data_IF_778886063538
#
_entry.id   IF_778886063538
#
_cell.length_a   1.000
_cell.length_b   1.000
_cell.length_c   1.000
_cell.angle_alpha   90.00
_cell.angle_beta   90.00
_cell.angle_gamma   90.00
#
_symmetry.space_group_name_H-M   'P 1'
#
loop_
_entity.id
_entity.type
_entity.pdbx_description
1 polymer ?
#
# COMPACT_ATOMS: atom_id res chain seq x y z
N UNK A 1 -20.04 -17.19 25.04
CA UNK A 1 -19.52 -17.42 24.74
C UNK A 1 -17.91 -17.15 26.59
N UNK A 2 -17.72 -17.97 26.99
CA UNK A 2 -17.08 -17.42 28.62
C UNK A 2 -15.51 -16.39 27.98
N UNK A 3 -15.33 -15.58 28.42
CA UNK A 3 -14.25 -14.67 28.09
C UNK A 3 -12.87 -14.90 28.49
N UNK A 4 -12.85 -16.48 30.17
CA UNK A 4 -12.07 -17.04 30.16
C UNK A 4 -11.04 -18.15 29.31
N UNK A 5 -12.05 -18.74 28.28
CA UNK A 5 -12.12 -19.40 27.34
C UNK A 5 -11.23 -19.03 26.09
N UNK A 6 -12.19 -18.34 25.23
CA UNK A 6 -12.03 -17.76 24.36
C UNK A 6 -12.01 -16.47 23.71
N UNK A 7 -11.61 -15.78 23.10
CA UNK A 7 -12.20 -14.30 22.83
C UNK A 7 -13.62 -13.99 21.96
N UNK A 8 -14.15 -13.29 22.20
CA UNK A 8 -15.43 -13.15 21.51
C UNK A 8 -15.11 -12.31 20.20
N UNK A 9 -15.15 -12.99 18.58
CA UNK A 9 -14.77 -12.61 17.29
C UNK A 9 -15.87 -11.79 16.64
N UNK A 10 -17.13 -12.90 16.86
CA UNK A 10 -17.90 -12.25 16.47
C UNK A 10 -18.37 -10.72 16.12
N UNK A 11 -18.86 -9.96 14.79
CA UNK A 11 -18.86 -8.73 15.08
C UNK A 11 -20.30 -8.19 14.79
N UNK A 12 -21.65 -8.99 14.14
CA UNK A 12 -22.92 -8.94 14.00
C UNK A 12 -23.56 -8.67 15.24
N UNK A 13 -23.12 -9.61 16.41
CA UNK A 13 -23.97 -10.35 17.34
C UNK A 13 -23.48 -9.38 18.65
N UNK A 14 -21.91 -8.79 19.09
CA UNK A 14 -21.21 -8.07 19.59
C UNK A 14 -22.02 -7.42 20.07
N UNK A 15 -22.42 -7.00 21.80
CA UNK A 15 -22.21 -5.76 22.41
C UNK A 15 -21.34 -5.51 23.63
N UNK A 16 -21.00 -4.37 23.25
CA UNK A 16 -19.84 -3.45 23.80
C UNK A 16 -20.23 -3.13 25.17
N UNK A 17 -19.30 -3.87 26.25
CA UNK A 17 -19.61 -3.32 27.37
C UNK A 17 -17.91 -2.87 28.30
N UNK A 18 -18.09 -2.35 29.53
CA UNK A 18 -16.59 -1.71 30.32
C UNK A 18 -16.47 -0.92 29.33
N UNK A 19 -17.28 -0.10 28.75
CA UNK A 19 -16.52 1.09 28.08
C UNK A 19 -17.13 2.20 27.95
N UNK A 20 -17.79 2.79 29.10
CA UNK A 20 -18.26 3.64 29.38
C UNK A 20 -19.66 4.37 28.20
N UNK A 21 -19.57 5.30 27.68
CA UNK A 21 -20.28 5.77 26.56
C UNK A 21 -20.68 4.72 25.81
N UNK A 22 -19.72 3.59 25.46
CA UNK A 22 -20.14 2.96 24.01
C UNK A 22 -20.77 1.87 24.57
N UNK A 23 -21.22 1.53 25.81
CA UNK A 23 -21.38 0.46 26.48
C UNK A 23 -23.01 0.08 26.15
N UNK A 24 -23.41 -1.18 26.12
CA UNK A 24 -25.29 -1.23 25.63
C UNK A 24 -25.08 -1.59 23.77
N UNK A 25 -24.13 -1.00 23.04
CA UNK A 25 -23.89 -0.94 21.46
C UNK A 25 -23.10 -1.66 21.13
N UNK A 26 -23.94 -2.00 19.65
CA UNK A 26 -23.42 -2.93 18.75
C UNK A 26 -21.91 -2.33 17.97
N UNK A 27 -21.00 -3.05 17.57
CA UNK A 27 -20.17 -2.90 16.94
C UNK A 27 -20.31 -1.46 16.00
N UNK A 28 -21.08 -1.88 15.19
CA UNK A 28 -20.90 -0.84 13.96
C UNK A 28 -21.62 0.35 14.60
N UNK A 29 -22.04 0.55 15.61
CA UNK A 29 -22.39 1.72 16.21
C UNK A 29 -21.90 2.31 17.16
N UNK A 30 -20.50 1.65 18.02
CA UNK A 30 -19.78 2.03 18.60
C UNK A 30 -18.73 2.12 17.76
N UNK A 31 -18.06 1.76 17.01
CA UNK A 31 -17.28 2.08 16.04
C UNK A 31 -17.31 3.75 15.35
N UNK A 32 -18.66 3.85 14.87
CA UNK A 32 -18.71 4.97 14.40
C UNK A 32 -18.63 6.20 15.95
N UNK A 33 -19.30 6.13 16.77
CA UNK A 33 -18.96 7.14 17.89
C UNK A 33 -18.02 6.97 18.74
N UNK A 34 -17.46 5.93 18.67
CA UNK A 34 -15.95 5.93 19.38
C UNK A 34 -14.69 7.09 18.47
N UNK A 35 -14.98 7.09 16.83
CA UNK A 35 -14.91 8.07 16.17
C UNK A 35 -14.65 9.43 15.88
N UNK A 36 -15.93 9.26 16.77
CA UNK A 36 -16.52 10.82 16.34
C UNK A 36 -15.77 11.26 17.61
N UNK A 37 -15.83 10.41 18.81
CA UNK A 37 -15.71 11.24 20.30
C UNK A 37 -13.78 11.42 20.39
N UNK A 38 -12.81 10.65 19.53
CA UNK A 38 -11.69 11.00 19.09
C UNK A 38 -11.29 11.87 18.69
N UNK A 39 -12.02 12.17 17.16
CA UNK A 39 -11.90 13.08 16.57
C UNK A 39 -12.56 14.88 17.23
N UNK A 40 -13.42 14.96 17.97
CA UNK A 40 -13.69 15.75 19.18
C UNK A 40 -12.95 16.25 20.08
N UNK A 41 -12.32 15.09 20.41
CA UNK A 41 -11.45 15.51 21.62
C UNK A 41 -9.49 15.79 20.39
N UNK A 42 -9.52 15.64 19.46
CA UNK A 42 -8.07 15.57 18.45
C UNK A 42 -7.64 14.69 18.78
N UNK A 43 -7.91 13.78 19.27
CA UNK A 43 -6.69 12.23 19.33
C UNK A 43 -6.89 11.51 18.32
N UNK A 44 -7.58 12.13 17.64
CA UNK A 44 -7.61 10.63 16.28
C UNK A 44 -8.27 11.17 15.08
N UNK A 45 -8.57 10.46 13.96
CA UNK A 45 -10.16 11.08 12.86
C UNK A 45 -10.03 9.42 12.51
N UNK A 46 -10.95 9.56 11.40
CA UNK A 46 -11.74 8.16 10.86
C UNK A 46 -10.75 7.90 9.77
N UNK A 47 -10.50 6.54 9.74
CA UNK A 47 -9.42 6.52 8.21
C UNK A 47 -9.77 4.97 7.51
N UNK A 48 -10.03 5.10 6.47
CA UNK A 48 -10.49 3.65 5.27
C UNK A 48 -8.92 3.70 5.25
N UNK A 49 -8.93 2.34 5.19
CA UNK A 49 -7.29 2.08 4.37
C UNK A 49 -8.19 0.50 3.24
N UNK A 50 -6.87 0.38 2.44
CA UNK A 50 -7.20 -0.47 1.43
C UNK A 50 -6.03 -1.74 1.22
N UNK A 51 -6.47 -2.67 1.16
CA UNK A 51 -5.06 -3.88 0.87
C UNK A 51 -4.59 -4.03 -0.27
N UNK A 52 -5.20 -3.19 -1.16
CA UNK A 52 -4.81 -2.81 -2.62
C UNK A 52 -2.94 -2.13 -2.23
N UNK A 53 -2.28 -2.62 -3.13
CA UNK A 53 -0.87 -2.28 -3.40
C UNK A 53 -0.71 -1.50 -4.59
N UNK A 54 0.30 -0.76 -5.40
CA UNK A 54 0.66 0.15 -5.99
C UNK A 54 1.18 -0.56 -6.77
N UNK A 55 0.75 -0.65 -8.23
CA UNK A 55 1.52 -1.55 -9.13
C UNK A 55 3.00 -1.41 -9.63
N UNK A 56 3.75 -2.40 -9.20
CA UNK A 56 5.08 -2.37 -9.48
C UNK A 56 5.24 -2.46 -11.06
N UNK A 57 5.60 -1.91 -11.41
CA UNK A 57 6.16 -2.17 -13.60
C UNK A 57 7.17 -2.28 -13.48
N UNK A 58 8.06 -2.20 -12.55
CA UNK A 58 9.70 -1.91 -12.78
C UNK A 58 10.48 -3.57 -13.12
N UNK A 59 11.14 -3.51 -14.09
CA UNK A 59 11.95 -5.32 -14.20
C UNK A 59 12.62 -5.04 -14.39
N UNK A 60 13.95 -5.58 -13.51
CA UNK A 60 15.64 -5.84 -13.95
C UNK A 60 15.91 -6.31 -14.96
N UNK A 61 15.42 -6.16 -16.19
CA UNK A 61 15.73 -7.86 -17.44
C UNK A 61 15.67 -6.81 -18.69
N UNK A 62 16.97 -6.77 -19.23
CA UNK A 62 17.16 -6.28 -20.81
C UNK A 62 15.72 -6.54 -21.77
N UNK A 63 14.80 -7.43 -21.94
CA UNK A 63 14.25 -7.75 -22.73
C UNK A 63 12.72 -7.38 -22.56
N UNK A 64 12.30 -5.83 -22.57
CA UNK A 64 11.42 -4.80 -22.05
C UNK A 64 11.56 -3.84 -22.50
N UNK A 65 10.01 -2.96 -22.38
CA UNK A 65 10.30 -1.36 -22.48
C UNK A 65 10.88 -0.67 -22.01
N UNK A 66 11.74 0.35 -22.48
CA UNK A 66 12.67 1.15 -21.59
C UNK A 66 11.85 2.54 -20.81
N UNK A 67 12.58 2.98 -19.73
CA UNK A 67 11.53 3.51 -19.04
C UNK A 67 11.80 5.02 -19.49
N UNK A 68 10.79 6.07 -20.06
CA UNK A 68 10.86 7.14 -20.36
C UNK A 68 11.48 8.31 -19.45
N UNK A 69 13.03 7.64 -18.65
CA UNK A 69 13.47 8.51 -17.95
C UNK A 69 14.98 8.77 -17.95
N UNK A 70 15.50 9.73 -17.97
CA UNK A 70 17.40 10.08 -17.60
C UNK A 70 17.50 10.60 -16.31
N UNK A 71 18.73 10.40 -16.12
CA UNK A 71 19.22 11.18 -14.70
C UNK A 71 20.42 12.25 -14.88
N UNK A 72 19.99 13.85 -14.29
CA UNK A 72 20.93 14.89 -14.14
C UNK A 72 21.22 14.82 -12.79
N UNK A 73 22.71 14.87 -11.82
CA UNK A 73 22.77 14.70 -10.99
C UNK A 73 22.66 14.11 -10.41
N UNK A 74 22.20 12.98 -10.70
CA UNK A 74 21.35 12.04 -9.46
C UNK A 74 19.72 12.08 -9.38
N UNK A 75 19.37 13.34 -10.05
CA UNK A 75 18.01 13.55 -10.11
C UNK A 75 17.13 13.22 -11.76
N UNK A 76 15.66 11.84 -11.67
CA UNK A 76 15.27 11.86 -12.40
C UNK A 76 14.57 12.52 -13.25
N UNK A 77 14.69 12.49 -14.52
CA UNK A 77 13.68 13.58 -15.36
C UNK A 77 13.14 12.59 -16.54
N UNK A 78 11.84 13.26 -17.09
CA UNK A 78 10.99 12.56 -18.01
C UNK A 78 11.55 13.19 -19.24
N UNK A 79 11.89 12.15 -20.34
CA UNK A 79 12.28 12.44 -21.70
C UNK A 79 11.19 13.00 -22.51
N UNK A 80 11.43 13.93 -23.13
CA UNK A 80 10.51 14.70 -24.03
C UNK A 80 9.76 13.76 -25.23
N UNK A 81 8.51 13.88 -25.50
CA UNK A 81 7.43 13.07 -26.40
C UNK A 81 8.41 12.89 -27.67
N UNK A 82 8.83 14.09 -28.32
CA UNK A 82 9.76 14.58 -29.40
C UNK A 82 10.89 13.41 -29.64
N UNK A 83 11.16 13.18 -28.34
CA UNK A 83 12.38 11.59 -28.86
C UNK A 83 11.85 10.21 -28.25
N UNK A 84 10.59 9.76 -27.92
CA UNK A 84 10.21 9.20 -28.01
C UNK A 84 9.44 8.06 -29.84
N UNK A 85 10.11 6.82 -29.52
CA UNK A 85 9.87 5.85 -28.80
C UNK A 85 11.67 5.67 -28.35
N UNK A 86 12.04 5.22 -27.02
CA UNK A 86 13.26 4.82 -26.87
C UNK A 86 13.32 3.02 -27.36
N UNK A 87 14.04 3.69 -28.19
CA UNK A 87 14.89 2.09 -28.81
C UNK A 87 15.60 0.87 -27.56
N UNK A 88 15.23 -0.02 -27.37
CA UNK A 88 16.29 -0.91 -26.86
C UNK A 88 17.90 -1.13 -27.70
N UNK A 89 18.97 -0.92 -26.86
CA UNK A 89 19.99 -0.90 -27.53
C UNK A 89 20.31 -2.57 -27.75
N UNK A 90 20.96 -2.36 -28.99
CA UNK A 90 21.43 -3.98 -29.54
C UNK A 90 22.47 -4.66 -27.97
N UNK A 91 22.28 -5.81 -28.36
CA UNK A 91 23.29 -6.45 -27.07
C UNK A 91 23.92 -7.50 -27.75
N UNK A 92 24.91 -8.31 -28.31
CA UNK A 92 26.20 -8.97 -28.46
C UNK A 92 25.33 -10.64 -28.19
N UNK A 93 25.42 -10.61 -26.79
CA UNK A 93 25.35 -11.90 -25.97
C UNK A 93 23.98 -11.68 -25.05
N UNK A 94 23.16 -12.60 -25.01
CA UNK A 94 22.45 -12.43 -23.77
C UNK A 94 23.12 -13.48 -22.42
N UNK A 95 24.07 -13.32 -22.70
CA UNK A 95 24.49 -13.98 -21.64
C UNK A 95 24.70 -13.76 -20.23
N UNK A 96 24.75 -14.05 -19.39
CA UNK A 96 25.28 -13.37 -17.86
C UNK A 96 26.70 -13.17 -18.32
N UNK A 97 26.90 -11.81 -18.11
CA UNK A 97 28.74 -11.16 -17.43
C UNK A 97 29.48 -12.21 -16.71
N UNK A 98 30.35 -12.27 -16.63
CA UNK A 98 31.06 -12.57 -15.75
C UNK A 98 30.86 -12.35 -14.04
N UNK A 99 30.82 -11.35 -13.93
CA UNK A 99 30.32 -10.47 -12.95
C UNK A 99 28.88 -10.59 -12.53
N UNK A 100 28.08 -11.56 -13.22
CA UNK A 100 26.72 -12.03 -13.21
C UNK A 100 25.74 -10.69 -12.66
N UNK A 101 26.10 -9.95 -13.67
CA UNK A 101 25.59 -8.40 -14.14
C UNK A 101 24.18 -9.03 -15.23
N UNK A 102 23.18 -7.94 -14.82
CA UNK A 102 22.19 -8.33 -16.61
C UNK A 102 23.17 -8.17 -17.69
N UNK A 103 22.92 -8.67 -19.17
CA UNK A 103 23.26 -8.66 -19.93
C UNK A 103 22.72 -7.25 -20.60
#
# INVERSE_FOLDING_TARGET
VDISEEAFVDKDTAIIANSDFLNGLNYKHATKKVIEALEHLGQGYGKVNYRLRDAVFSRQRYWGEPFPVYYVNGMPQMIDEKYLPITLPEVEKYLPTEDGEPP
#
